data_IF_513300207726
#
_entry.id   IF_513300207726
#
_cell.length_a   1.000
_cell.length_b   1.000
_cell.length_c   1.000
_cell.angle_alpha   90.00
_cell.angle_beta   90.00
_cell.angle_gamma   90.00
#
_symmetry.space_group_name_H-M   'P 1'
#
loop_
_entity.id
_entity.type
_entity.pdbx_description
1 polymer ?
#
# COMPACT_ATOMS: atom_id res chain seq x y z
N UNK A 1 10.84 35.24 -52.35
CA UNK A 1 9.70 34.53 -52.01
C UNK A 1 10.14 33.20 -51.54
N UNK A 2 10.85 32.09 -51.16
CA UNK A 2 11.77 31.44 -50.48
C UNK A 2 11.72 31.57 -48.95
N UNK A 3 12.27 32.52 -48.76
CA UNK A 3 12.58 33.18 -47.70
C UNK A 3 10.96 33.11 -46.56
N UNK A 4 9.96 33.93 -47.32
CA UNK A 4 8.19 33.70 -46.54
C UNK A 4 8.19 32.09 -46.26
N UNK A 5 8.33 31.41 -47.48
CA UNK A 5 7.26 30.00 -47.22
C UNK A 5 8.07 28.90 -46.28
N UNK A 6 9.71 29.20 -45.88
CA UNK A 6 10.32 29.16 -44.70
C UNK A 6 10.15 29.30 -43.53
N UNK A 7 9.98 30.59 -43.66
CA UNK A 7 9.41 31.31 -42.01
C UNK A 7 7.94 30.87 -41.93
N UNK A 8 7.13 30.70 -43.08
CA UNK A 8 5.71 30.16 -42.55
C UNK A 8 5.72 28.94 -41.95
N UNK A 9 6.56 28.31 -42.87
CA UNK A 9 6.34 26.51 -42.05
C UNK A 9 6.96 26.52 -40.73
N UNK A 10 8.50 27.17 -40.92
CA UNK A 10 9.03 27.15 -39.30
C UNK A 10 7.93 27.30 -38.57
N UNK A 11 6.82 28.92 -38.66
CA UNK A 11 5.81 29.40 -38.02
C UNK A 11 4.84 28.05 -37.45
N UNK A 12 4.13 27.25 -37.94
CA UNK A 12 3.40 25.98 -38.25
C UNK A 12 4.11 24.99 -37.54
N UNK A 13 5.54 25.40 -37.68
CA UNK A 13 6.05 23.93 -36.98
C UNK A 13 6.24 24.41 -35.56
N UNK A 14 6.17 24.92 -34.99
CA UNK A 14 6.94 25.62 -33.75
C UNK A 14 5.03 26.31 -32.92
N UNK A 15 4.26 26.54 -33.96
CA UNK A 15 2.74 26.62 -33.17
C UNK A 15 2.34 25.05 -32.80
N UNK A 16 2.48 23.94 -34.35
CA UNK A 16 2.21 22.75 -33.80
C UNK A 16 3.07 21.92 -32.24
N UNK A 17 4.24 21.93 -32.82
CA UNK A 17 5.14 21.61 -30.97
C UNK A 17 4.63 22.48 -30.11
N UNK A 18 4.37 23.36 -30.17
CA UNK A 18 3.66 24.55 -28.82
C UNK A 18 2.19 23.64 -28.09
N UNK A 19 1.70 23.85 -29.07
CA UNK A 19 0.08 22.55 -29.14
C UNK A 19 0.17 21.23 -28.02
N UNK A 20 1.16 20.39 -28.99
CA UNK A 20 1.45 19.39 -28.57
C UNK A 20 2.12 19.23 -27.38
N UNK A 21 3.30 20.28 -26.94
CA UNK A 21 3.51 20.05 -25.81
C UNK A 21 2.87 20.41 -24.89
N UNK A 22 2.03 21.31 -25.36
CA UNK A 22 0.88 21.89 -24.26
C UNK A 22 -0.16 20.90 -23.82
N UNK A 23 -0.46 19.85 -24.65
CA UNK A 23 -1.43 18.70 -24.73
C UNK A 23 -0.64 17.56 -23.67
N UNK A 24 0.33 16.80 -24.25
CA UNK A 24 1.45 16.02 -23.47
C UNK A 24 1.20 16.43 -22.75
N UNK A 25 1.80 17.73 -21.69
CA UNK A 25 1.71 18.11 -20.34
C UNK A 25 0.73 17.88 -19.34
N UNK A 26 -0.29 18.54 -20.10
CA UNK A 26 -2.03 18.50 -19.22
C UNK A 26 -2.00 16.90 -19.18
N UNK A 27 -2.25 15.86 -20.42
CA UNK A 27 -2.52 14.75 -20.34
C UNK A 27 -1.41 13.86 -19.15
N UNK A 28 -0.23 14.36 -19.24
CA UNK A 28 1.00 13.54 -17.94
C UNK A 28 0.43 13.95 -16.63
N UNK A 29 0.03 15.47 -16.34
CA UNK A 29 -0.42 16.04 -15.37
C UNK A 29 -1.57 15.15 -14.63
N UNK A 30 -2.86 15.08 -15.58
CA UNK A 30 -3.80 14.32 -15.16
C UNK A 30 -3.60 12.88 -14.54
N UNK A 31 -2.67 12.00 -15.18
CA UNK A 31 -2.34 10.53 -14.79
C UNK A 31 -1.51 10.74 -13.41
N UNK A 32 -0.37 11.45 -13.33
CA UNK A 32 -0.12 11.98 -11.61
C UNK A 32 -0.51 12.23 -10.76
N UNK A 33 -1.39 13.12 -10.71
CA UNK A 33 -2.45 13.63 -9.99
C UNK A 33 -3.39 12.31 -9.69
N UNK A 34 -4.13 11.08 -10.98
CA UNK A 34 -4.85 9.92 -10.82
C UNK A 34 -3.87 9.32 -10.31
N UNK A 35 -3.19 8.79 -10.23
CA UNK A 35 -2.11 7.74 -9.82
C UNK A 35 -1.71 7.93 -7.91
N UNK A 36 -1.37 9.67 -7.52
CA UNK A 36 -1.15 10.21 -6.62
C UNK A 36 -2.34 10.24 -5.66
N UNK A 37 -3.53 10.57 -6.18
CA UNK A 37 -5.19 10.07 -5.17
C UNK A 37 -5.36 8.43 -4.79
N UNK A 38 -4.88 7.69 -6.11
CA UNK A 38 -5.30 6.27 -5.53
C UNK A 38 -4.19 5.66 -4.87
N UNK A 39 -2.94 6.12 -4.93
CA UNK A 39 -1.82 5.73 -3.74
C UNK A 39 -2.49 6.23 -2.41
N UNK A 40 -2.60 7.55 -2.45
CA UNK A 40 -3.69 7.96 -0.95
C UNK A 40 -4.77 7.66 -0.59
N UNK A 41 -5.23 6.79 -1.29
CA UNK A 41 -6.56 6.28 -0.77
C UNK A 41 -6.43 4.96 -0.43
N UNK A 42 -5.37 4.33 -1.67
CA UNK A 42 -5.15 2.58 -1.16
C UNK A 42 -4.81 2.60 0.09
N UNK A 43 -3.42 3.71 0.97
CA UNK A 43 -2.72 3.72 1.84
C UNK A 43 -3.72 3.72 3.13
N UNK A 44 -4.30 4.92 2.57
CA UNK A 44 -5.91 5.08 3.50
C UNK A 44 -7.01 3.84 4.20
N UNK A 45 -7.04 3.26 3.21
CA UNK A 45 -7.73 2.38 3.12
C UNK A 45 -6.97 0.94 3.76
N UNK A 46 -5.83 0.74 3.11
CA UNK A 46 -4.75 -0.28 3.99
C UNK A 46 -4.29 -0.11 5.50
N UNK A 47 -4.33 1.10 6.30
CA UNK A 47 -4.19 1.75 7.84
C UNK A 47 -5.51 1.19 8.31
N UNK A 48 -6.23 1.60 7.66
CA UNK A 48 -7.79 1.40 8.24
C UNK A 48 -8.35 -0.12 8.32
N UNK A 49 -7.60 -1.07 7.06
CA UNK A 49 -7.80 -2.56 7.58
C UNK A 49 -7.05 -2.96 8.50
N UNK A 50 -5.65 -2.51 8.37
CA UNK A 50 -4.95 -3.22 9.20
C UNK A 50 -4.91 -3.30 10.91
N UNK A 51 -5.63 -1.42 11.31
CA UNK A 51 -6.36 -1.30 12.56
C UNK A 51 -7.37 -2.38 12.84
N UNK A 52 -8.23 -2.36 11.70
CA UNK A 52 -9.62 -3.49 11.92
C UNK A 52 -8.83 -4.74 12.50
N UNK A 53 -7.98 -4.90 11.66
CA UNK A 53 -7.69 -6.70 11.38
C UNK A 53 -6.79 -6.75 12.68
N UNK A 54 -5.93 -5.95 13.29
CA UNK A 54 -5.75 -5.89 14.83
C UNK A 54 -7.04 -6.18 15.75
N UNK A 55 -7.38 -5.20 15.91
CA UNK A 55 -9.15 -4.89 16.87
C UNK A 55 -9.50 -6.98 16.58
N UNK A 56 -9.41 -7.36 15.33
CA UNK A 56 -10.29 -8.62 15.26
C UNK A 56 -10.02 -10.08 15.56
N UNK A 57 -8.52 -9.75 15.45
CA UNK A 57 -7.46 -10.86 15.89
C UNK A 57 -7.11 -10.90 17.33
N UNK A 58 -7.35 -9.26 18.16
CA UNK A 58 -6.99 -9.58 19.35
C UNK A 58 -8.52 -9.98 19.95
N UNK A 59 -9.94 -9.48 19.44
CA UNK A 59 -11.08 -10.01 19.81
C UNK A 59 -10.88 -11.59 20.02
N UNK A 60 -10.94 -12.50 18.51
CA UNK A 60 -10.30 -13.78 18.78
C UNK A 60 -9.75 -14.57 19.92
N UNK A 61 -8.61 -13.76 19.90
CA UNK A 61 -7.43 -14.15 21.30
C UNK A 61 -8.47 -14.49 22.86
N UNK A 62 -9.12 -12.88 22.57
CA UNK A 62 -9.90 -12.80 24.15
C UNK A 62 -10.89 -13.53 23.97
N UNK A 63 -11.42 -13.94 23.25
CA UNK A 63 -13.04 -15.12 23.06
C UNK A 63 -12.39 -16.47 23.56
N UNK A 64 -13.58 -16.92 24.78
CA UNK A 64 -13.38 -18.31 25.84
C UNK A 64 -14.13 -19.06 24.65
N UNK A 65 -15.25 -18.79 23.96
CA UNK A 65 -15.79 -19.94 23.49
C UNK A 65 -15.82 -20.53 21.88
N UNK A 66 -15.72 -21.21 21.39
CA UNK A 66 -15.62 -22.11 19.94
C UNK A 66 -16.31 -21.46 19.16
N UNK A 67 -18.11 -21.44 19.20
CA UNK A 67 -19.05 -21.56 18.66
C UNK A 67 -18.73 -20.14 18.01
N UNK A 68 -18.30 -18.96 18.38
CA UNK A 68 -18.27 -17.40 17.61
C UNK A 68 -16.56 -17.39 16.92
N UNK A 69 -15.39 -18.45 17.19
CA UNK A 69 -14.24 -18.21 16.63
C UNK A 69 -14.14 -18.48 15.17
N UNK A 70 -15.11 -19.07 14.57
CA UNK A 70 -14.87 -19.38 13.23
C UNK A 70 -15.36 -18.32 12.41
N UNK A 71 -16.62 -17.81 12.91
CA UNK A 71 -17.41 -16.32 11.66
C UNK A 71 -15.93 -15.33 12.00
N UNK A 72 -15.66 -15.01 13.25
CA UNK A 72 -14.40 -14.11 13.29
C UNK A 72 -13.15 -14.06 12.67
N UNK A 73 -12.69 -15.54 12.70
CA UNK A 73 -11.93 -15.92 11.62
C UNK A 73 -12.18 -15.54 10.36
N UNK A 74 -13.10 -15.50 10.19
CA UNK A 74 -13.63 -15.69 8.32
C UNK A 74 -13.90 -13.97 8.23
N UNK A 75 -14.03 -13.40 8.81
CA UNK A 75 -13.81 -11.86 9.38
C UNK A 75 -12.72 -11.42 9.02
N UNK A 76 -11.84 -11.83 9.47
CA UNK A 76 -10.55 -11.53 9.58
C UNK A 76 -10.16 -11.78 8.22
N UNK A 77 -10.44 -13.08 7.79
CA UNK A 77 -9.93 -13.53 6.18
C UNK A 77 -10.19 -12.71 5.45
N UNK A 78 -11.28 -12.24 5.27
CA UNK A 78 -12.20 -10.95 4.23
C UNK A 78 -11.39 -9.76 4.15
N UNK A 79 -11.19 -8.80 6.02
CA UNK A 79 -10.59 -7.90 6.13
C UNK A 79 -9.14 -8.34 5.15
N UNK A 80 -8.33 -9.23 5.91
CA UNK A 80 -6.83 -9.22 5.15
C UNK A 80 -6.89 -9.31 3.24
N UNK A 81 -8.00 -10.06 2.95
CA UNK A 81 -7.96 -9.88 1.30
C UNK A 81 -8.28 -8.14 0.51
N UNK A 82 -8.87 -7.56 1.64
CA UNK A 82 -9.34 -6.43 1.18
C UNK A 82 -8.00 -5.76 1.40
N UNK A 83 -7.50 -5.41 2.47
CA UNK A 83 -6.00 -5.24 2.87
C UNK A 83 -5.04 -5.48 1.46
N UNK A 84 -5.14 -6.69 1.22
CA UNK A 84 -4.25 -7.16 0.14
C UNK A 84 -4.02 -6.67 -0.99
N UNK A 85 -5.28 -6.32 -1.10
CA UNK A 85 -5.48 -5.28 -2.68
C UNK A 85 -5.30 -3.86 -2.46
N UNK A 86 -5.44 -3.08 -1.33
CA UNK A 86 -4.54 -2.21 -1.15
C UNK A 86 -3.25 -1.64 -1.23
N UNK A 87 -2.30 -3.00 -0.23
CA UNK A 87 -1.06 -2.93 0.07
C UNK A 87 -0.63 -3.34 -2.19
N UNK A 88 -1.41 -3.62 -2.39
CA UNK A 88 -0.78 -4.02 -4.01
C UNK A 88 -0.57 -3.36 -4.68
N UNK A 89 -1.74 -1.47 -4.64
CA UNK A 89 -2.08 -0.62 -5.04
C UNK A 89 -1.12 0.22 -4.52
N UNK A 90 0.00 0.11 -4.06
CA UNK A 90 1.59 1.05 -3.28
C UNK A 90 2.11 0.84 -3.94
N UNK A 91 3.28 1.47 -4.23
CA UNK A 91 4.75 1.56 -4.88
C UNK A 91 5.33 0.54 -3.56
N UNK A 92 5.31 -0.93 -4.01
CA UNK A 92 5.87 -1.92 -3.28
C UNK A 92 7.37 -2.07 -3.24
N UNK A 93 7.85 -1.13 -3.38
CA UNK A 93 9.51 -0.60 -3.23
C UNK A 93 9.82 -0.35 -1.70
N UNK A 94 9.19 -0.07 -0.93
CA UNK A 94 9.03 0.26 0.34
C UNK A 94 9.01 -0.68 1.36
N UNK A 95 9.91 -0.72 1.89
CA UNK A 95 10.00 -2.21 2.68
C UNK A 95 9.15 -2.36 3.97
N UNK A 96 8.60 -1.22 4.44
CA UNK A 96 7.01 -1.31 5.43
C UNK A 96 5.96 -2.43 4.62
N UNK A 97 6.13 -1.79 3.45
CA UNK A 97 4.97 -2.80 2.65
C UNK A 97 5.10 -3.91 1.73
N UNK A 98 6.24 -4.52 2.12
CA UNK A 98 6.27 -5.83 1.69
C UNK A 98 6.75 -6.55 2.71
N UNK A 99 6.69 -5.97 3.84
CA UNK A 99 6.30 -6.62 5.87
C UNK A 99 4.87 -6.94 5.46
N UNK A 100 4.18 -5.95 4.96
CA UNK A 100 2.68 -5.66 5.42
C UNK A 100 2.28 -6.78 4.51
N UNK A 101 2.56 -6.89 3.50
CA UNK A 101 2.48 -8.03 2.08
C UNK A 101 2.51 -9.93 2.84
N UNK A 102 3.48 -9.76 3.81
CA UNK A 102 4.08 -11.08 3.52
C UNK A 102 3.10 -11.43 5.31
N UNK A 103 2.72 -10.45 6.09
CA UNK A 103 1.97 -10.39 7.30
C UNK A 103 0.70 -10.68 6.61
N UNK A 104 0.06 -10.04 5.76
CA UNK A 104 -1.25 -10.22 5.25
C UNK A 104 -1.14 -11.56 4.55
N UNK A 105 -0.71 -12.15 4.22
CA UNK A 105 -0.55 -13.57 3.26
C UNK A 105 -0.15 -14.52 4.41
N UNK A 106 0.46 -13.96 5.49
CA UNK A 106 0.31 -15.45 6.70
C UNK A 106 -1.17 -15.32 7.56
N UNK A 107 -1.64 -14.08 7.62
CA UNK A 107 -2.92 -14.32 8.25
C UNK A 107 -3.99 -14.85 7.61
N UNK A 108 -4.14 -14.49 6.38
CA UNK A 108 -4.97 -15.10 5.24
C UNK A 108 -4.95 -16.39 4.79
N UNK A 109 -3.63 -16.65 5.38
CA UNK A 109 -3.85 -18.29 4.76
C UNK A 109 -4.26 -18.69 6.12
N UNK A 110 -3.50 -18.04 7.52
CA UNK A 110 -4.17 -18.87 9.09
C UNK A 110 -5.87 -18.73 8.96
N UNK A 111 -5.88 -17.62 8.94
CA UNK A 111 -7.71 -17.06 9.40
C UNK A 111 -8.25 -18.59 8.36
N UNK A 112 -8.06 -18.40 6.74
CA UNK A 112 -8.90 -19.24 5.59
C UNK A 112 -8.95 -20.71 6.54
N UNK A 113 -7.66 -21.34 6.69
CA UNK A 113 -7.36 -22.75 7.13
C UNK A 113 -8.66 -23.11 8.47
N UNK A 114 -8.52 -22.17 9.60
CA UNK A 114 -9.00 -22.10 10.99
C UNK A 114 -10.45 -21.63 10.64
N UNK A 115 -11.08 -20.62 9.59
CA UNK A 115 -12.49 -20.66 9.70
C UNK A 115 -13.54 -21.65 8.63
N UNK A 116 -12.43 -22.55 7.93
CA UNK A 116 -13.34 -23.52 6.77
C UNK A 116 -13.60 -24.60 7.85
N UNK A 117 -12.64 -24.65 9.10
CA UNK A 117 -12.78 -25.72 10.08
C UNK A 117 -13.82 -25.53 10.96
N UNK A 118 -14.49 -26.60 11.67
CA UNK A 118 -15.76 -26.41 12.42
C UNK A 118 -14.97 -26.80 13.88
N UNK A 119 -14.93 -25.44 14.33
CA UNK A 119 -13.98 -25.05 15.67
C UNK A 119 -14.50 -25.63 16.78
N UNK A 120 -15.67 -25.82 16.72
CA UNK A 120 -16.52 -26.48 17.58
C UNK A 120 -16.09 -27.83 18.46
N UNK A 121 -16.12 -28.99 16.99
CA UNK A 121 -15.34 -30.01 17.19
C UNK A 121 -13.97 -30.15 16.83
N UNK A 122 -13.48 -29.13 16.49
CA UNK A 122 -11.54 -29.23 15.68
C UNK A 122 -11.25 -27.29 16.23
N UNK A 123 -11.06 -27.52 17.98
CA UNK A 123 -10.87 -26.19 17.95
C UNK A 123 -9.48 -25.89 18.13
N UNK A 124 -8.76 -24.61 17.98
CA UNK A 124 -7.49 -24.36 17.42
C UNK A 124 -6.64 -24.97 19.02
N UNK A 125 -5.28 -25.84 18.31
CA UNK A 125 -4.68 -26.09 18.39
C UNK A 125 -3.68 -24.82 19.39
N UNK A 126 -2.58 -25.65 20.81
CA UNK A 126 -1.96 -24.38 21.66
C UNK A 126 -0.66 -24.02 20.55
N UNK A 127 -0.33 -24.64 19.29
CA UNK A 127 -0.03 -24.46 18.44
C UNK A 127 -0.17 -22.92 17.71
N UNK A 128 -1.42 -23.15 17.03
CA UNK A 128 -2.43 -22.33 16.16
C UNK A 128 -2.63 -21.08 17.18
N UNK A 129 -2.93 -21.57 18.43
CA UNK A 129 -3.12 -20.22 19.19
C UNK A 129 -1.95 -19.10 20.07
N UNK A 130 -0.89 -19.59 19.74
CA UNK A 130 0.65 -18.97 20.00
C UNK A 130 1.13 -18.34 18.35
N UNK A 131 0.33 -19.30 17.58
CA UNK A 131 1.01 -18.41 15.72
C UNK A 131 -0.52 -17.02 16.04
N UNK A 132 -1.74 -17.24 16.77
CA UNK A 132 -2.18 -16.08 16.32
C UNK A 132 -2.15 -14.81 17.57
N UNK A 133 -1.51 -15.08 18.45
CA UNK A 133 -0.89 -14.27 19.20
C UNK A 133 0.49 -13.55 18.79
N UNK A 134 1.56 -14.52 18.03
CA UNK A 134 2.26 -13.83 17.21
C UNK A 134 2.02 -12.87 15.90
N UNK A 135 0.77 -12.95 14.85
CA UNK A 135 0.42 -12.62 13.93
C UNK A 135 -0.26 -11.41 14.94
N UNK A 136 -1.26 -11.34 16.42
CA UNK A 136 -1.55 -10.37 16.88
C UNK A 136 -0.64 -9.36 16.93
N UNK A 137 0.64 -9.44 17.42
CA UNK A 137 1.77 -8.78 17.78
C UNK A 137 2.70 -7.98 16.23
N UNK A 138 2.67 -9.02 15.36
CA UNK A 138 2.71 -8.45 13.67
C UNK A 138 2.08 -7.39 13.11
N UNK A 139 0.54 -7.66 13.42
CA UNK A 139 0.12 -6.30 13.19
C UNK A 139 -0.13 -5.27 13.73
N UNK A 140 0.14 -5.39 14.89
CA UNK A 140 0.57 -4.22 15.98
C UNK A 140 1.75 -3.27 15.49
N UNK A 141 2.54 -4.25 15.22
CA UNK A 141 4.08 -3.50 14.75
C UNK A 141 3.62 -2.72 13.42
N UNK A 142 3.18 -2.98 12.38
CA UNK A 142 2.76 -2.70 10.97
C UNK A 142 2.13 -1.99 11.25
N UNK A 143 0.81 -2.03 12.11
CA UNK A 143 0.24 -0.56 12.56
C UNK A 143 0.66 0.93 13.11
N UNK A 144 2.29 0.41 13.41
CA UNK A 144 2.74 1.63 14.04
C UNK A 144 3.55 1.80 12.79
N UNK A 145 4.07 1.19 12.07
CA UNK A 145 4.85 1.47 10.68
C UNK A 145 4.21 2.21 9.68
N UNK A 146 3.01 1.92 9.36
CA UNK A 146 2.25 2.41 8.70
C UNK A 146 1.70 3.88 9.43
N UNK A 147 1.33 4.18 10.35
CA UNK A 147 1.59 5.57 11.79
C UNK A 147 2.58 6.19 11.27
N UNK A 148 3.88 5.60 10.91
CA UNK A 148 5.47 6.72 11.05
C UNK A 148 5.34 7.02 9.35
N UNK A 149 5.13 6.12 8.63
CA UNK A 149 4.82 6.26 6.78
C UNK A 149 3.91 7.39 7.11
N UNK A 150 2.44 7.77 7.47
CA UNK A 150 1.68 8.49 7.65
C UNK A 150 2.78 9.83 8.18
N UNK A 151 3.06 10.03 9.20
CA UNK A 151 3.62 11.04 9.76
C UNK A 151 4.35 11.38 8.93
N UNK A 152 5.61 10.81 8.18
CA UNK A 152 6.39 11.20 7.39
C UNK A 152 5.96 12.05 5.79
N UNK A 153 4.68 11.45 5.18
CA UNK A 153 4.66 11.58 4.44
C UNK A 153 3.53 13.20 4.73
N UNK A 154 2.87 13.27 5.65
CA UNK A 154 2.71 14.63 6.50
C UNK A 154 3.31 15.65 6.90
N UNK A 155 4.54 15.39 7.63
CA UNK A 155 5.63 16.78 7.86
C UNK A 155 6.05 16.62 6.92
N UNK A 156 6.33 15.48 5.90
CA UNK A 156 7.53 16.71 5.06
C UNK A 156 6.75 16.51 3.58
N UNK A 157 5.50 16.70 3.94
CA UNK A 157 4.79 17.08 2.78
C UNK A 157 5.00 16.49 1.28
N UNK A 158 5.07 15.29 1.33
CA UNK A 158 5.42 14.00 0.35
C UNK A 158 4.48 13.31 -0.56
N UNK A 159 4.60 13.46 -2.11
CA UNK A 159 3.64 13.01 -3.08
C UNK A 159 4.34 11.46 -2.83
N UNK A 160 3.36 10.36 -3.09
CA UNK A 160 3.53 9.55 -3.03
C UNK A 160 4.53 8.65 -4.49
N UNK A 161 3.76 9.47 -5.62
CA UNK A 161 4.65 9.44 -6.77
C UNK A 161 5.91 9.91 -7.21
N UNK A 162 6.22 11.47 -6.52
CA UNK A 162 8.30 11.73 -6.19
C UNK A 162 8.55 10.40 -5.53
N UNK A 163 8.22 9.55 -4.45
CA UNK A 163 9.14 8.83 -3.85
C UNK A 163 9.00 7.51 -4.49
N UNK A 164 7.70 7.30 -5.41
CA UNK A 164 7.98 6.25 -6.50
C UNK A 164 9.32 6.49 -7.69
N UNK A 165 8.94 7.81 -8.26
CA UNK A 165 10.25 7.85 -9.10
C UNK A 165 11.32 8.15 -9.14
N UNK A 166 11.72 8.74 -7.62
CA UNK A 166 13.22 8.85 -6.79
C UNK A 166 13.86 7.60 -6.91
N UNK A 167 12.64 6.39 -6.64
CA UNK A 167 13.30 4.59 -6.31
C UNK A 167 13.53 4.33 -7.37
N UNK A 168 12.80 4.48 -8.76
CA UNK A 168 12.83 4.38 -9.69
C UNK A 168 14.14 5.05 -10.31
N UNK A 169 14.63 5.86 -10.35
CA UNK A 169 15.56 6.85 -10.49
C UNK A 169 17.55 6.65 -10.12
N UNK A 170 17.21 6.05 -8.80
CA UNK A 170 18.10 5.68 -7.76
C UNK A 170 18.93 4.07 -7.86
N UNK A 171 17.93 3.51 -8.49
CA UNK A 171 18.26 2.14 -9.08
C UNK A 171 19.37 2.36 -9.85
N UNK A 172 19.94 3.43 -10.39
CA UNK A 172 21.18 3.76 -11.11
C UNK A 172 22.50 4.90 -10.66
N UNK A 173 22.11 5.07 -9.53
CA UNK A 173 22.68 6.60 -8.82
C UNK A 173 22.77 6.95 -7.23
N UNK A 174 23.67 6.70 -6.52
CA UNK A 174 23.91 6.91 -5.69
C UNK A 174 23.90 8.53 -4.77
N UNK A 175 22.77 8.60 -4.84
CA UNK A 175 22.24 10.33 -4.22
C UNK A 175 21.78 9.91 -2.71
N UNK A 176 22.26 10.79 -1.90
CA UNK A 176 21.79 10.62 -0.36
C UNK A 176 21.06 11.61 -0.26
N UNK A 177 19.70 10.86 0.16
CA UNK A 177 18.35 11.17 -0.32
C UNK A 177 17.46 10.85 0.57
N UNK A 178 17.60 11.52 2.35
CA UNK A 178 16.79 11.66 3.47
C UNK A 178 15.06 11.05 3.13
N UNK A 179 14.59 11.35 2.42
CA UNK A 179 13.09 10.36 1.96
C UNK A 179 13.01 8.92 1.73
N UNK A 180 13.98 8.94 1.09
CA UNK A 180 13.88 7.16 0.77
C UNK A 180 14.35 6.19 1.63
N UNK A 181 15.61 7.17 2.96
CA UNK A 181 15.82 6.52 3.92
C UNK A 181 14.75 6.92 5.27
N UNK A 182 14.26 7.72 4.81
CA UNK A 182 13.23 7.43 5.80
C UNK A 182 12.13 6.16 5.80
N UNK A 183 11.80 6.09 4.43
CA UNK A 183 10.43 4.82 4.08
C UNK A 183 11.28 3.49 4.12
N UNK A 184 13.15 3.05 3.82
CA UNK A 184 13.54 2.24 4.09
C UNK A 184 14.07 1.40 5.49
N UNK A 185 13.57 2.42 6.66
CA UNK A 185 14.76 2.21 8.01
C UNK A 185 13.65 1.59 8.79
N UNK A 186 12.14 2.23 8.67
CA UNK A 186 11.04 2.19 9.52
C UNK A 186 10.38 0.40 9.39
#
# INVERSE_FOLDING_TARGET
MLRGIAIAVLVVGIAGTAYWGYQEHREKTAILINAENNYQRAFHDLTYQIDLLNDKIGTSLAMNSKDSLSPQLAEVWKITSEAHNDVGQLPLTLLPFNKTEEFLANIGNFSYKAAVRDLDKEPLTDKEYETLKVLYKQSGEIQQDLRQVQHMVLKNNLRWMDVELALATEEGQQTDNTIIDGFKTV
#
